data_IF_172918803207
#
_entry.id   IF_172918803207
#
_cell.length_a   1.000
_cell.length_b   1.000
_cell.length_c   1.000
_cell.angle_alpha   90.00
_cell.angle_beta   90.00
_cell.angle_gamma   90.00
#
_symmetry.space_group_name_H-M   'P 1'
#
loop_
_entity.id
_entity.type
_entity.pdbx_description
1 polymer ?
#
# COMPACT_ATOMS: atom_id res chain seq x y z
N UNK A 1 -4.46 -2.81 6.45
CA UNK A 1 -5.05 -2.00 7.72
C UNK A 1 -6.59 -2.38 7.18
N UNK A 2 -7.08 -1.89 5.93
CA UNK A 2 -8.15 -1.42 5.50
C UNK A 2 -8.52 -0.60 4.45
N UNK A 3 -9.91 -0.25 4.46
CA UNK A 3 -10.07 0.31 3.25
C UNK A 3 -10.04 1.97 3.66
N UNK A 4 -8.46 2.42 3.96
CA UNK A 4 -7.88 3.34 4.42
C UNK A 4 -6.54 3.92 3.17
N UNK A 5 -6.20 3.03 3.24
CA UNK A 5 -5.65 2.71 1.54
C UNK A 5 -6.56 2.80 0.09
N UNK A 6 -5.92 3.86 -0.37
CA UNK A 6 -6.11 3.80 -1.68
C UNK A 6 -5.32 3.19 -2.87
N UNK A 7 -5.13 2.15 -3.74
CA UNK A 7 -4.15 2.06 -4.60
C UNK A 7 -4.75 1.98 -5.91
N UNK A 8 -4.43 3.27 -7.40
CA UNK A 8 -4.57 3.16 -8.49
C UNK A 8 -3.84 2.51 -9.03
N UNK A 9 -4.53 1.41 -10.00
CA UNK A 9 -3.90 0.87 -11.23
C UNK A 9 -4.52 1.36 -12.43
N UNK A 10 -3.37 1.62 -13.44
CA UNK A 10 -3.77 1.36 -14.57
C UNK A 10 -3.52 0.55 -15.37
N UNK A 11 -5.01 0.60 -16.30
CA UNK A 11 -4.66 -0.55 -17.31
C UNK A 11 -5.38 0.21 -18.48
N UNK A 12 -4.14 -0.06 -19.21
CA UNK A 12 -4.85 0.91 -20.52
C UNK A 12 -5.03 2.61 -20.03
N UNK A 13 -6.27 2.76 -20.86
CA UNK A 13 -6.88 4.17 -20.81
C UNK A 13 -7.45 4.06 -19.35
N UNK A 14 -7.84 3.18 -18.50
CA UNK A 14 -8.59 3.12 -17.34
C UNK A 14 -8.04 3.25 -16.29
N UNK A 15 -8.53 3.55 -15.35
CA UNK A 15 -8.00 3.92 -13.93
C UNK A 15 -9.11 3.00 -12.60
N UNK A 16 -8.19 2.78 -12.36
CA UNK A 16 -9.36 1.53 -11.18
C UNK A 16 -8.68 2.20 -9.79
N UNK A 17 -9.25 3.22 -9.17
CA UNK A 17 -8.96 3.47 -7.14
C UNK A 17 -9.62 1.84 -6.34
N UNK A 18 -8.73 0.84 -6.34
CA UNK A 18 -9.24 0.03 -5.15
C UNK A 18 -8.43 0.36 -3.86
N UNK A 19 -9.62 -0.36 -2.84
CA UNK A 19 -9.37 -0.08 -1.28
C UNK A 19 -9.41 -1.22 -0.28
N UNK A 20 -10.26 -2.22 -0.90
CA UNK A 20 -10.39 -3.50 -0.10
C UNK A 20 -9.69 -4.32 -0.83
N UNK A 21 -10.21 -4.61 -2.41
CA UNK A 21 -10.02 -5.98 -3.67
C UNK A 21 -8.47 -5.46 -3.64
N UNK A 22 -7.42 -6.55 -3.55
CA UNK A 22 -5.72 -6.65 -4.19
C UNK A 22 -6.17 -6.01 -5.36
N UNK A 23 -4.71 -5.36 -5.44
CA UNK A 23 -4.51 -4.78 -6.61
C UNK A 23 -4.31 -5.96 -7.76
N UNK A 24 -3.90 -7.21 -7.51
CA UNK A 24 -3.77 -8.25 -8.28
C UNK A 24 -5.20 -8.58 -9.15
N UNK A 25 -6.07 -7.84 -8.86
CA UNK A 25 -7.18 -8.18 -9.73
C UNK A 25 -7.45 -7.80 -11.00
N UNK A 26 -6.14 -7.37 -11.73
CA UNK A 26 -5.53 -7.57 -13.38
C UNK A 26 -5.71 -8.84 -13.29
N UNK A 27 -5.07 -9.64 -13.01
CA UNK A 27 -4.57 -10.60 -12.97
C UNK A 27 -5.90 -12.37 -12.87
N UNK A 28 -7.02 -12.28 -14.10
CA UNK A 28 -7.93 -13.29 -13.96
C UNK A 28 -7.77 -14.34 -13.61
N UNK A 29 -6.64 -15.06 -13.41
CA UNK A 29 -6.63 -16.20 -12.99
C UNK A 29 -5.95 -16.39 -11.42
N UNK A 30 -5.58 -15.24 -11.27
CA UNK A 30 -5.43 -15.10 -9.68
C UNK A 30 -6.62 -15.14 -8.59
N UNK A 31 -6.20 -15.55 -7.27
CA UNK A 31 -7.65 -15.99 -6.44
C UNK A 31 -7.07 -14.81 -5.33
N UNK A 32 -7.98 -14.18 -5.33
CA UNK A 32 -7.53 -12.48 -4.30
C UNK A 32 -8.07 -12.70 -2.75
N UNK A 33 -7.18 -13.12 -1.73
CA UNK A 33 -7.67 -13.00 -0.46
C UNK A 33 -7.54 -11.47 0.30
N UNK A 34 -8.30 -11.22 1.27
CA UNK A 34 -8.36 -10.70 2.11
C UNK A 34 -8.06 -11.39 3.76
N UNK A 35 -6.46 -11.09 4.07
CA UNK A 35 -6.14 -11.45 5.12
C UNK A 35 -6.96 -11.22 7.22
N UNK A 36 -7.09 -12.02 7.87
CA UNK A 36 -7.29 -12.18 9.04
C UNK A 36 -7.07 -10.68 9.56
N UNK A 37 -6.18 -10.35 9.52
CA UNK A 37 -5.27 -9.24 10.06
C UNK A 37 -5.61 -7.95 10.13
N UNK A 38 -6.62 -7.85 8.08
CA UNK A 38 -7.30 -6.81 7.72
C UNK A 38 -8.83 -6.52 8.49
N UNK A 39 -8.94 -4.99 8.12
CA UNK A 39 -10.47 -4.53 8.58
C UNK A 39 -11.35 -4.74 7.16
N UNK A 40 -12.31 -5.06 7.22
CA UNK A 40 -13.75 -5.08 5.91
C UNK A 40 -14.70 -4.45 6.44
N UNK A 41 -14.91 -3.18 5.44
CA UNK A 41 -15.89 -2.72 4.92
C UNK A 41 -16.87 -3.38 3.95
N UNK A 42 -17.76 -3.71 4.65
CA UNK A 42 -18.70 -4.80 3.48
C UNK A 42 -19.29 -3.56 2.68
N UNK A 43 -19.52 -3.10 2.89
CA UNK A 43 -19.98 -1.51 1.77
C UNK A 43 -19.12 -1.58 0.42
N UNK A 44 -17.81 -1.09 1.17
CA UNK A 44 -16.80 -1.00 0.29
C UNK A 44 -16.63 -2.17 -0.88
N UNK A 45 -16.26 -3.05 0.21
CA UNK A 45 -16.05 -4.57 -0.50
C UNK A 45 -16.78 -5.14 -1.84
N UNK A 46 -18.21 -5.20 -1.33
CA UNK A 46 -18.97 -5.51 -2.30
C UNK A 46 -19.52 -4.86 -3.74
N UNK A 47 -18.97 -3.40 -3.51
CA UNK A 47 -19.10 -2.02 -4.49
C UNK A 47 -18.07 -2.38 -5.28
N UNK A 48 -16.65 -2.62 -4.56
CA UNK A 48 -15.50 -2.78 -5.28
C UNK A 48 -15.92 -4.41 -6.24
N UNK A 49 -16.29 -5.52 -5.74
CA UNK A 49 -16.61 -6.65 -5.95
C UNK A 49 -17.25 -6.19 -7.82
N UNK A 50 -18.32 -5.85 -7.62
CA UNK A 50 -19.04 -5.27 -8.48
C UNK A 50 -18.76 -4.38 -9.86
N UNK A 51 -17.67 -3.55 -9.69
CA UNK A 51 -16.95 -2.32 -10.27
C UNK A 51 -16.07 -2.97 -10.97
N UNK A 52 -15.33 -4.35 -10.63
CA UNK A 52 -14.23 -5.29 -10.99
C UNK A 52 -14.65 -6.34 -11.99
N UNK A 53 -15.96 -7.17 -11.25
CA UNK A 53 -15.91 -8.32 -11.90
C UNK A 53 -15.37 -9.39 -11.49
N UNK A 54 -14.53 -9.18 -10.12
CA UNK A 54 -14.46 -10.30 -9.60
C UNK A 54 -14.93 -11.71 -8.64
N UNK A 55 -16.29 -11.40 -8.96
CA UNK A 55 -16.94 -12.70 -7.75
C UNK A 55 -16.77 -13.49 -8.47
N UNK A 56 -16.84 -14.77 -7.75
CA UNK A 56 -16.08 -16.24 -7.55
C UNK A 56 -14.91 -16.39 -7.06
N UNK A 57 -14.28 -15.39 -7.71
CA UNK A 57 -12.47 -15.01 -6.90
C UNK A 57 -11.61 -15.00 -6.33
N UNK A 58 -12.60 -13.58 -5.44
CA UNK A 58 -11.99 -12.98 -4.08
C UNK A 58 -12.92 -13.80 -3.31
N UNK A 59 -12.15 -13.91 -1.61
CA UNK A 59 -12.24 -14.13 -0.71
C UNK A 59 -11.79 -13.52 0.80
N UNK A 60 -12.60 -13.56 1.36
CA UNK A 60 -12.30 -12.80 2.76
C UNK A 60 -12.34 -13.56 4.02
N UNK A 61 -10.86 -13.45 5.00
CA UNK A 61 -11.31 -14.28 6.59
C UNK A 61 -12.06 -14.26 7.37
N UNK A 62 -12.97 -15.27 7.88
CA UNK A 62 -13.83 -14.96 8.67
C UNK A 62 -13.65 -14.41 9.84
N UNK A 63 -12.47 -14.20 10.33
CA UNK A 63 -11.62 -13.55 11.39
C UNK A 63 -11.49 -12.14 11.22
N UNK A 64 -11.90 -11.26 9.85
CA UNK A 64 -11.46 -9.99 9.83
C UNK A 64 -12.48 -9.06 10.67
N UNK A 65 -12.17 -8.33 11.41
CA UNK A 65 -12.44 -7.13 11.79
C UNK A 65 -13.67 -6.49 11.32
N UNK A 66 -14.86 -5.81 11.69
CA UNK A 66 -15.85 -5.47 10.50
C UNK A 66 -15.56 -3.94 11.09
N UNK A 67 -15.55 -3.41 9.92
CA UNK A 67 -16.12 -1.72 9.79
C UNK A 67 -17.78 -1.37 10.04
N UNK A 68 -18.22 -0.70 10.51
CA UNK A 68 -19.48 -0.56 10.88
C UNK A 68 -19.44 1.37 10.68
N UNK A 69 -20.88 1.60 10.39
CA UNK A 69 -21.09 3.20 10.36
C UNK A 69 -20.73 4.38 11.57
N UNK A 70 -21.03 3.14 12.69
CA UNK A 70 -20.62 3.57 13.96
C UNK A 70 -19.04 4.24 13.80
N UNK A 71 -17.94 3.59 13.58
CA UNK A 71 -17.04 3.14 13.64
C UNK A 71 -16.51 5.10 12.46
N UNK A 72 -17.03 4.88 10.99
CA UNK A 72 -16.65 5.99 10.02
C UNK A 72 -17.36 7.18 11.10
N UNK A 73 -18.60 7.64 11.51
CA UNK A 73 -19.01 8.27 12.32
C UNK A 73 -18.16 8.98 13.56
N UNK A 74 -17.35 7.77 14.08
CA UNK A 74 -16.18 7.94 15.62
C UNK A 74 -15.26 8.98 14.76
N UNK A 75 -15.05 8.22 13.41
CA UNK A 75 -13.98 8.74 13.14
C UNK A 75 -13.64 9.66 12.01
N UNK A 76 -15.03 10.56 11.67
CA UNK A 76 -15.07 11.80 11.04
C UNK A 76 -15.27 12.64 11.99
N UNK A 77 -16.06 12.30 12.93
CA UNK A 77 -16.90 13.36 14.44
C UNK A 77 -15.79 13.58 15.32
N UNK A 78 -14.40 13.04 15.47
CA UNK A 78 -13.32 13.08 16.77
C UNK A 78 -12.57 14.77 15.75
N UNK A 79 -12.72 15.58 16.66
CA UNK A 79 -11.42 16.39 16.21
C UNK A 79 -10.14 15.88 16.34
N UNK A 80 -10.01 15.22 17.53
CA UNK A 80 -8.79 14.50 17.39
C UNK A 80 -8.18 14.00 15.70
N UNK A 81 -8.63 13.13 15.49
CA UNK A 81 -8.97 12.27 14.57
C UNK A 81 -8.64 13.03 13.11
N UNK A 82 -10.27 13.56 12.96
CA UNK A 82 -10.08 14.26 11.78
C UNK A 82 -9.32 15.85 11.25
N UNK A 83 -9.04 16.15 12.26
CA UNK A 83 -8.53 17.46 12.33
C UNK A 83 -7.02 17.93 12.80
N UNK A 84 -6.86 16.82 13.78
CA UNK A 84 -5.29 17.21 14.22
C UNK A 84 -4.49 15.90 13.63
N UNK A 85 -4.95 14.74 13.39
CA UNK A 85 -3.97 13.98 12.90
C UNK A 85 -4.33 13.73 10.97
N UNK A 86 -5.26 14.30 10.76
CA UNK A 86 -6.03 14.14 9.59
C UNK A 86 -6.19 12.54 8.67
N UNK A 87 -7.04 11.81 9.73
CA UNK A 87 -7.50 10.40 9.80
C UNK A 87 -8.38 10.14 8.45
N UNK A 88 -8.19 9.43 7.22
CA UNK A 88 -9.59 9.32 6.15
C UNK A 88 -10.97 9.72 6.35
N UNK A 89 -11.06 9.03 7.30
CA UNK A 89 -12.58 9.23 7.59
C UNK A 89 -13.35 8.18 6.97
N UNK A 90 -13.17 6.83 7.37
CA UNK A 90 -12.45 5.62 7.25
C UNK A 90 -13.13 4.42 7.76
N UNK A 91 -12.93 4.74 9.33
CA UNK A 91 -13.27 4.35 10.68
C UNK A 91 -12.00 2.71 10.83
N UNK A 92 -11.14 2.70 10.23
CA UNK A 92 -10.41 1.70 10.68
C UNK A 92 -9.34 2.14 11.56
N UNK A 93 -9.46 3.69 12.21
CA UNK A 93 -8.90 3.79 13.36
C UNK A 93 -9.91 3.30 14.55
N UNK A 94 -11.11 3.91 14.65
CA UNK A 94 -12.27 3.31 15.80
C UNK A 94 -12.33 1.99 15.78
N UNK A 95 -12.56 1.29 14.89
CA UNK A 95 -12.43 -0.45 14.38
C UNK A 95 -11.44 -1.31 14.92
N UNK A 96 -10.33 -0.82 14.73
CA UNK A 96 -9.06 -0.89 15.43
C UNK A 96 -9.03 -0.89 16.68
N UNK A 97 -9.54 -0.05 17.29
CA UNK A 97 -9.96 0.50 18.63
C UNK A 97 -10.65 -0.76 19.30
N UNK A 98 -11.74 -0.66 18.75
CA UNK A 98 -12.86 -1.87 18.88
C UNK A 98 -12.10 -3.41 18.83
N UNK A 99 -11.45 -3.88 17.93
CA UNK A 99 -10.83 -4.96 17.94
C UNK A 99 -9.85 -5.42 18.62
N UNK A 100 -8.92 -4.14 19.15
CA UNK A 100 -8.25 -4.37 20.75
C UNK A 100 -8.95 -4.62 21.70
N UNK A 101 -10.05 -3.66 21.75
CA UNK A 101 -10.69 -4.34 23.34
C UNK A 101 -11.89 -5.53 22.83
N UNK A 102 -11.39 -6.04 21.92
CA UNK A 102 -12.30 -7.21 22.02
C UNK A 102 -13.80 -7.07 21.68
N UNK A 103 -14.49 -6.07 21.41
CA UNK A 103 -15.57 -5.59 21.23
C UNK A 103 -16.08 -5.42 19.62
N UNK A 104 -15.56 -5.55 18.65
CA UNK A 104 -15.55 -5.47 17.18
C UNK A 104 -16.39 -7.01 16.81
N UNK A 105 -17.22 -6.76 15.85
CA UNK A 105 -17.52 -7.77 15.10
C UNK A 105 -16.53 -8.73 14.08
N UNK A 106 -16.83 -10.02 13.13
CA UNK A 106 -16.35 -10.63 12.58
C UNK A 106 -16.90 -10.73 11.07
N UNK A 107 -16.19 -10.80 10.12
CA UNK A 107 -16.77 -11.02 8.81
C UNK A 107 -17.90 -12.09 8.57
N UNK A 108 -17.42 -13.06 9.82
CA UNK A 108 -18.50 -14.56 9.90
C UNK A 108 -19.48 -14.16 10.23
N UNK A 109 -19.70 -12.27 11.30
CA UNK A 109 -21.26 -12.27 11.44
C UNK A 109 -21.85 -11.46 10.72
N UNK A 110 -21.43 -11.48 9.57
CA UNK A 110 -21.72 -10.59 8.55
C UNK A 110 -22.73 -11.61 7.50
N UNK A 111 -24.51 -11.55 7.15
CA UNK A 111 -24.63 -12.11 6.60
C UNK A 111 -23.98 -12.12 5.10
N UNK A 112 -24.15 -10.83 4.38
CA UNK A 112 -23.65 -10.17 3.14
C UNK A 112 -22.26 -10.80 2.75
N UNK A 113 -21.38 -11.19 3.85
CA UNK A 113 -20.74 -12.00 3.39
C UNK A 113 -19.93 -13.44 3.39
N UNK A 114 -21.22 -14.18 3.58
CA UNK A 114 -21.08 -15.30 3.63
C UNK A 114 -20.80 -16.27 2.25
N UNK A 115 -21.10 -15.72 1.32
CA UNK A 115 -20.48 -16.85 0.11
C UNK A 115 -19.18 -16.57 -0.21
N UNK A 116 -17.76 -15.43 0.60
CA UNK A 116 -16.83 -15.17 0.29
C UNK A 116 -16.04 -15.79 1.67
N UNK A 117 -16.28 -15.87 2.65
CA UNK A 117 -15.88 -16.78 3.75
C UNK A 117 -15.23 -18.27 3.92
N UNK A 118 -13.62 -17.23 3.88
CA UNK A 118 -12.47 -18.68 3.98
C UNK A 118 -11.72 -18.71 5.31
N UNK A 119 -11.07 -19.98 5.21
CA UNK A 119 -9.69 -19.54 6.04
C UNK A 119 -8.74 -18.98 4.68
N UNK A 120 -8.41 -17.51 5.21
CA UNK A 120 -7.42 -16.69 3.83
C UNK A 120 -5.89 -17.59 4.84
N UNK A 121 -5.96 -17.68 6.24
CA UNK A 121 -4.51 -18.45 6.46
C UNK A 121 -3.73 -19.55 6.20
N UNK A 122 -4.84 -20.62 6.29
CA UNK A 122 -5.28 -22.28 5.65
C UNK A 122 -4.68 -21.87 4.12
N UNK A 123 -5.44 -21.48 3.16
CA UNK A 123 -5.35 -21.55 1.59
C UNK A 123 -3.81 -20.83 1.45
N UNK A 124 -3.55 -20.02 1.96
CA UNK A 124 -2.25 -19.84 1.84
C UNK A 124 -1.36 -20.14 2.12
N UNK A 125 -1.24 -20.78 3.34
CA UNK A 125 -0.06 -21.89 3.52
C UNK A 125 -0.52 -23.48 2.75
N UNK A 126 -1.38 -23.52 2.73
CA UNK A 126 -1.56 -24.70 1.23
C UNK A 126 -1.04 -24.05 0.06
N UNK A 127 -1.00 -23.14 -0.12
CA UNK A 127 -0.58 -22.29 -1.66
C UNK A 127 1.13 -22.43 -1.87
N UNK A 128 1.69 -21.99 -0.15
CA UNK A 128 2.96 -22.15 -0.22
C UNK A 128 3.45 -23.46 -0.39
N UNK A 129 2.89 -24.32 0.66
CA UNK A 129 3.11 -25.64 0.91
C UNK A 129 3.35 -26.36 -0.95
N UNK A 130 2.41 -25.89 -1.39
CA UNK A 130 2.30 -27.04 -3.27
C UNK A 130 3.32 -25.99 -4.03
N UNK A 131 4.43 -25.05 -3.34
CA UNK A 131 5.19 -24.49 -4.26
C UNK A 131 4.64 -23.40 -5.39
N UNK A 132 3.30 -22.60 -5.05
CA UNK A 132 3.08 -21.92 -5.82
C UNK A 132 3.25 -20.46 -5.64
N UNK A 133 2.81 -19.45 -6.47
CA UNK A 133 3.15 -17.98 -5.92
C UNK A 133 2.53 -17.30 -4.94
N UNK A 134 2.60 -16.97 -3.87
CA UNK A 134 2.01 -16.11 -2.85
C UNK A 134 2.32 -14.59 -3.03
N UNK A 135 1.62 -13.58 -3.47
CA UNK A 135 1.80 -12.12 -3.45
C UNK A 135 1.17 -11.45 -2.40
N UNK A 136 1.85 -11.05 -1.36
CA UNK A 136 1.11 -9.81 0.06
C UNK A 136 1.26 -8.81 -0.27
N UNK A 137 -0.26 -8.03 -0.42
CA UNK A 137 -0.02 -6.78 -0.73
C UNK A 137 -0.35 -5.78 0.73
N UNK A 138 1.02 -5.31 0.62
CA UNK A 138 0.85 -3.74 1.78
C UNK A 138 -0.25 -2.78 2.24
N UNK A 139 -0.23 -2.57 3.16
CA UNK A 139 -0.62 -1.29 3.53
C UNK A 139 -0.58 -0.64 4.69
N UNK A 140 -0.10 0.79 5.21
CA UNK A 140 0.38 1.84 4.34
C UNK A 140 2.20 1.87 4.42
N UNK A 141 2.80 3.03 3.64
CA UNK A 141 3.96 3.19 3.84
C UNK A 141 4.67 2.99 5.17
N UNK A 142 6.06 2.78 5.37
CA UNK A 142 6.67 2.82 6.41
C UNK A 142 6.61 3.99 7.52
N UNK A 143 6.49 5.40 6.79
CA UNK A 143 6.55 6.56 7.57
C UNK A 143 5.13 6.80 8.53
N UNK A 144 4.42 5.78 8.34
CA UNK A 144 3.27 6.05 8.92
C UNK A 144 2.78 4.57 9.70
N UNK A 145 4.10 4.33 9.85
CA UNK A 145 3.90 2.87 11.23
C UNK A 145 3.41 3.12 12.01
N UNK A 146 2.48 2.66 13.23
CA UNK A 146 2.05 2.89 14.44
C UNK A 146 3.08 3.14 15.25
N UNK A 147 4.11 1.93 15.20
CA UNK A 147 5.07 2.03 16.04
C UNK A 147 6.55 3.01 15.81
N UNK A 148 7.18 2.59 14.22
CA UNK A 148 8.08 3.29 13.80
C UNK A 148 8.08 4.70 12.85
N UNK A 149 6.41 4.84 12.69
CA UNK A 149 6.95 5.80 11.99
C UNK A 149 6.58 7.16 13.15
N UNK A 150 5.90 8.39 12.44
CA UNK A 150 6.23 9.70 13.37
C UNK A 150 4.92 10.08 13.92
N UNK A 151 4.66 9.07 14.69
CA UNK A 151 3.79 9.02 16.45
C UNK A 151 3.49 10.26 16.77
N UNK A 152 1.85 11.12 17.00
CA UNK A 152 0.53 10.36 16.89
C UNK A 152 0.20 10.40 15.42
N UNK A 153 0.83 11.06 14.19
CA UNK A 153 0.69 11.39 12.89
C UNK A 153 0.83 10.08 12.15
N UNK A 154 0.39 8.91 12.67
CA UNK A 154 0.30 7.74 11.81
C UNK A 154 -0.93 6.71 11.45
N UNK A 155 -0.93 5.61 10.91
CA UNK A 155 -2.13 5.01 10.52
C UNK A 155 -2.47 4.18 11.75
N UNK A 156 -3.25 3.48 12.65
CA UNK A 156 -3.80 2.52 13.57
C UNK A 156 -3.15 0.99 13.84
N UNK A 157 -2.04 0.73 13.10
CA UNK A 157 -1.17 -0.68 12.99
C UNK A 157 -0.09 -0.10 12.52
N UNK A 158 0.73 -1.43 12.83
CA UNK A 158 1.92 -1.35 11.90
C UNK A 158 1.88 -1.54 10.43
N UNK A 159 2.87 -1.03 9.63
CA UNK A 159 2.71 -1.35 8.37
C UNK A 159 3.96 -1.66 7.87
N UNK A 160 4.88 -2.62 8.28
CA UNK A 160 6.06 -3.33 7.87
C UNK A 160 5.77 -4.40 7.68
N UNK A 161 6.54 -5.06 6.75
CA UNK A 161 6.95 -6.33 6.08
C UNK A 161 5.95 -7.66 7.30
N UNK A 162 6.54 -7.86 8.50
CA UNK A 162 6.53 -8.67 9.32
C UNK A 162 4.62 -8.37 9.60
N UNK A 163 4.60 -7.37 9.52
CA UNK A 163 3.25 -6.73 10.11
C UNK A 163 2.13 -7.43 8.67
N UNK A 164 2.58 -7.03 7.67
CA UNK A 164 1.44 -7.85 6.38
C UNK A 164 1.76 -9.28 6.65
N UNK A 165 2.72 -10.29 6.42
CA UNK A 165 2.95 -11.31 6.83
C UNK A 165 2.00 -11.79 7.54
N UNK A 166 2.35 -11.45 9.33
CA UNK A 166 1.23 -11.88 9.93
C UNK A 166 -0.41 -11.45 9.94
N UNK A 167 -0.73 -10.41 9.15
CA UNK A 167 -2.41 -10.24 8.40
C UNK A 167 -2.85 -11.23 7.32
N UNK A 168 -1.90 -11.97 7.11
CA UNK A 168 -2.25 -13.39 6.09
C UNK A 168 -1.74 -14.43 6.89
N UNK A 169 -1.26 -14.52 8.10
CA UNK A 169 -1.28 -16.09 8.61
C UNK A 169 0.20 -16.55 7.76
N UNK A 170 0.96 -15.85 7.67
CA UNK A 170 2.66 -16.31 6.81
C UNK A 170 3.21 -16.35 8.52
N UNK A 171 4.09 -17.27 8.48
CA UNK A 171 4.83 -17.40 9.38
C UNK A 171 6.41 -16.52 8.59
N UNK A 172 7.35 -15.86 9.63
CA UNK A 172 8.43 -14.96 8.89
C UNK A 172 8.77 -15.83 8.16
N UNK A 173 9.43 -17.31 8.54
CA UNK A 173 10.59 -18.15 7.79
C UNK A 173 10.12 -18.70 6.55
N UNK A 174 8.52 -18.19 6.04
CA UNK A 174 8.35 -18.75 4.66
C UNK A 174 7.88 -17.15 3.90
N UNK A 175 8.92 -16.16 4.29
CA UNK A 175 8.73 -14.88 3.55
C UNK A 175 10.52 -15.26 2.63
N UNK A 176 9.98 -15.52 1.07
CA UNK A 176 11.50 -15.55 0.62
C UNK A 176 11.75 -13.85 0.33
N UNK A 177 10.92 -13.29 -0.24
CA UNK A 177 11.31 -12.29 -0.40
C UNK A 177 10.32 -10.46 0.08
N UNK A 178 10.96 -9.56 0.01
CA UNK A 178 10.28 -8.19 0.79
C UNK A 178 10.81 -7.21 0.02
N UNK A 179 9.95 -7.05 -0.86
CA UNK A 179 9.99 -5.69 -2.04
C UNK A 179 9.56 -4.52 -0.96
N UNK A 180 10.18 -3.44 -0.73
CA UNK A 180 9.75 -1.99 -0.32
C UNK A 180 9.97 -0.95 -1.89
N UNK A 181 8.65 -0.87 -1.72
CA UNK A 181 8.00 0.65 -2.81
C UNK A 181 8.83 1.75 -2.13
N UNK A 182 9.44 2.23 -3.16
CA UNK A 182 10.00 4.03 -2.59
C UNK A 182 9.24 4.96 -4.17
N UNK A 183 9.22 5.62 -3.70
CA UNK A 183 8.86 7.02 -5.02
C UNK A 183 9.68 7.90 -4.72
N UNK A 184 10.41 8.21 -6.12
CA UNK A 184 11.88 8.90 -6.14
C UNK A 184 11.50 10.50 -5.22
N UNK A 185 10.28 10.89 -5.34
CA UNK A 185 9.47 12.41 -4.67
C UNK A 185 8.47 11.70 -3.50
N UNK A 186 9.22 11.67 -2.30
CA UNK A 186 8.11 11.65 -1.11
C UNK A 186 6.82 11.82 -1.21
N UNK A 187 6.00 11.62 -0.70
CA UNK A 187 4.86 12.27 -0.37
C UNK A 187 3.87 12.44 0.79
N UNK A 188 3.21 12.92 1.68
CA UNK A 188 2.38 13.04 2.88
C UNK A 188 1.04 13.25 2.40
N UNK A 189 0.18 12.73 3.49
CA UNK A 189 -1.35 13.03 3.34
C UNK A 189 -1.70 13.77 4.92
N UNK A 190 -2.04 14.96 4.92
CA UNK A 190 -2.47 15.35 6.26
C UNK A 190 -1.56 15.83 7.00
N UNK A 191 -1.64 16.33 8.31
CA UNK A 191 -0.40 16.82 9.04
C UNK A 191 0.94 16.18 9.25
N UNK A 192 2.14 16.49 9.96
CA UNK A 192 2.90 15.34 10.79
C UNK A 192 4.25 16.14 10.27
N UNK A 193 5.18 15.93 10.70
CA UNK A 193 6.77 16.27 10.29
C UNK A 193 6.86 15.46 8.78
N UNK A 194 7.64 16.28 8.04
CA UNK A 194 7.88 16.20 6.65
C UNK A 194 9.67 16.48 6.34
N UNK A 195 10.39 16.02 6.56
CA UNK A 195 11.66 16.61 6.72
C UNK A 195 12.35 17.08 5.33
N UNK A 196 12.24 16.17 4.23
CA UNK A 196 12.25 16.74 2.89
C UNK A 196 11.42 17.78 2.25
N UNK A 197 10.14 18.37 2.80
CA UNK A 197 9.17 18.73 2.16
C UNK A 197 9.50 20.12 1.18
N UNK A 198 8.99 20.11 0.44
CA UNK A 198 9.28 21.19 -0.48
C UNK A 198 8.25 22.17 -0.33
N UNK A 199 8.48 23.46 -0.64
CA UNK A 199 7.52 24.73 -0.36
C UNK A 199 6.73 24.67 -1.77
N UNK A 200 5.48 25.59 -1.69
CA UNK A 200 4.43 25.13 -2.22
C UNK A 200 5.00 25.89 -3.75
N UNK A 201 6.33 26.60 -3.33
CA UNK A 201 6.53 27.03 -4.67
C UNK A 201 7.37 26.10 -5.53
N UNK A 202 8.50 25.30 -5.30
CA UNK A 202 9.02 24.83 -4.93
C UNK A 202 7.98 23.53 -5.87
N UNK A 203 7.01 22.96 -5.61
CA UNK A 203 6.17 21.74 -5.46
C UNK A 203 5.69 22.03 -7.00
N UNK A 204 5.02 22.92 -7.15
CA UNK A 204 4.57 24.27 -8.01
C UNK A 204 5.14 23.99 -9.59
N UNK A 205 6.88 23.88 -8.91
CA UNK A 205 7.45 24.24 -10.75
C UNK A 205 7.49 22.93 -11.19
N UNK A 206 7.26 21.79 -10.29
CA UNK A 206 7.28 19.76 -10.83
C UNK A 206 5.97 20.12 -11.95
N UNK A 207 5.38 20.16 -12.14
CA UNK A 207 3.90 20.57 -13.00
C UNK A 207 3.07 19.72 -12.93
N UNK A 208 3.22 19.05 -11.55
CA UNK A 208 1.79 18.05 -11.26
C UNK A 208 1.64 18.53 -9.90
N UNK A 209 0.50 17.97 -9.23
CA UNK A 209 -0.19 17.54 -7.98
C UNK A 209 -0.61 16.33 -7.72
N UNK A 210 -0.07 15.94 -6.62
CA UNK A 210 -0.98 14.20 -6.24
C UNK A 210 -2.16 14.81 -5.07
N UNK A 211 -3.60 13.81 -5.48
CA UNK A 211 -4.47 14.11 -4.77
C UNK A 211 -4.31 12.46 -4.18
N UNK A 212 -5.29 12.30 -2.61
CA UNK A 212 -5.10 10.88 -2.13
C UNK A 212 -6.33 10.51 -2.71
N UNK A 213 -6.52 9.06 -3.31
CA UNK A 213 -7.59 8.00 -3.65
C UNK A 213 -8.71 8.28 -3.13
N UNK A 214 -8.55 8.15 -1.02
CA UNK A 214 -9.83 8.31 -0.92
C UNK A 214 -10.80 9.31 -0.09
N UNK A 215 -9.52 10.50 0.14
CA UNK A 215 -10.17 11.69 0.66
C UNK A 215 -10.16 12.88 -0.21
N UNK A 216 -9.38 12.36 -1.55
CA UNK A 216 -9.25 14.08 -2.63
C UNK A 216 -8.43 15.05 -2.17
N UNK A 217 -7.68 14.83 -0.71
CA UNK A 217 -6.73 15.61 -0.52
C UNK A 217 -5.81 15.76 -1.24
N UNK A 218 -5.08 17.34 -1.08
CA UNK A 218 -3.72 17.22 -1.79
C UNK A 218 -2.98 16.77 -1.04
N UNK A 219 -1.49 15.84 -1.39
CA UNK A 219 -0.31 15.78 -0.91
C UNK A 219 0.42 16.73 -0.76
N UNK A 220 1.79 16.82 0.41
CA UNK A 220 2.52 17.44 0.47
C UNK A 220 3.38 16.75 -0.18
N UNK A 221 4.41 17.36 -1.10
CA UNK A 221 5.79 16.59 -1.83
C UNK A 221 7.04 17.21 -1.58
N UNK A 222 7.63 15.73 -1.31
CA UNK A 222 9.68 16.47 -0.84
C UNK A 222 10.73 15.81 -1.92
N UNK A 223 11.82 15.98 -1.46
CA UNK A 223 12.77 15.27 -1.85
C UNK A 223 12.85 14.15 -1.99
N UNK A 224 13.86 13.14 -2.62
CA UNK A 224 14.43 12.28 -1.97
C UNK A 224 14.81 12.63 -0.39
N UNK A 225 14.99 10.83 0.72
CA UNK A 225 14.95 11.21 1.73
C UNK A 225 15.91 9.55 2.03
N UNK A 226 17.44 9.73 1.92
CA UNK A 226 18.44 8.41 1.88
C UNK A 226 18.04 8.00 3.02
N UNK A 227 17.94 9.15 4.05
CA UNK A 227 18.37 8.38 5.77
C UNK A 227 16.83 7.74 6.23
N UNK A 228 15.56 8.47 5.54
CA UNK A 228 13.99 7.29 5.74
C UNK A 228 14.08 6.27 5.07
N UNK A 229 15.21 6.13 3.74
CA UNK A 229 14.85 4.80 2.50
C UNK A 229 16.14 3.69 3.43
N UNK A 230 16.73 4.29 3.95
CA UNK A 230 17.52 3.07 4.49
C UNK A 230 17.13 2.72 5.77
N UNK A 231 16.19 3.33 7.00
CA UNK A 231 15.87 3.13 8.01
C UNK A 231 14.70 2.06 7.38
N UNK A 232 14.37 2.45 6.76
CA UNK A 232 12.55 2.12 6.07
C UNK A 232 12.72 0.25 5.46
N UNK A 233 13.68 0.32 4.72
CA UNK A 233 14.72 -0.71 4.21
C UNK A 233 15.48 -2.06 5.03
N UNK A 234 15.77 -1.39 5.85
CA UNK A 234 16.44 -2.31 7.58
C UNK A 234 15.21 -2.85 8.28
N UNK A 235 14.38 -2.27 8.74
CA UNK A 235 13.55 -2.33 9.28
C UNK A 235 12.84 -3.31 8.78
N UNK A 236 12.01 -3.31 7.65
CA UNK A 236 11.05 -4.22 6.97
C UNK A 236 12.44 -5.15 6.07
N UNK A 237 13.47 -5.40 6.30
CA UNK A 237 14.26 -6.85 6.29
C UNK A 237 14.41 -6.69 4.27
N UNK A 238 14.24 -5.98 3.49
CA UNK A 238 14.40 -5.47 2.03
C UNK A 238 15.02 -6.13 1.53
N UNK A 239 14.54 -7.24 0.99
CA UNK A 239 15.27 -7.89 -0.28
C UNK A 239 15.35 -7.09 -1.64
N UNK A 240 14.72 -6.41 -2.09
CA UNK A 240 14.84 -5.92 -3.59
C UNK A 240 14.07 -4.42 -3.22
N UNK A 241 14.50 -3.64 -3.90
CA UNK A 241 13.61 -2.40 -4.01
C UNK A 241 12.71 -1.93 -5.25
N UNK A 242 11.95 -1.26 -4.75
CA UNK A 242 11.10 -0.74 -6.06
C UNK A 242 11.19 0.58 -6.22
N UNK A 243 11.47 1.31 -7.10
CA UNK A 243 11.64 2.93 -7.86
C UNK A 243 10.35 3.33 -8.37
N UNK A 244 9.77 4.08 -8.09
CA UNK A 244 8.06 4.77 -8.85
C UNK A 244 8.74 6.28 -9.23
N UNK A 245 8.07 6.40 -10.25
CA UNK A 245 8.57 8.16 -10.63
C UNK A 245 9.67 8.45 -11.07
N UNK A 246 10.27 7.70 -11.71
CA UNK A 246 11.73 7.80 -12.17
C UNK A 246 11.23 9.51 -13.67
N UNK A 247 10.12 9.01 -14.06
CA UNK A 247 9.73 10.08 -15.15
C UNK A 247 9.95 11.73 -14.22
N UNK A 248 9.59 11.87 -13.03
CA UNK A 248 9.63 13.02 -12.43
C UNK A 248 10.93 13.05 -12.15
N UNK A 249 12.08 12.30 -11.94
CA UNK A 249 13.32 12.47 -11.84
C UNK A 249 13.56 13.13 -13.37
N UNK A 250 13.33 12.53 -14.25
CA UNK A 250 13.17 13.05 -15.40
C UNK A 250 12.76 12.81 -16.44
N UNK A 251 11.48 13.68 -17.06
CA UNK A 251 10.65 13.38 -17.94
C UNK A 251 11.23 12.89 -19.58
N UNK A 252 11.87 12.77 -19.79
CA UNK A 252 12.55 11.82 -20.99
C UNK A 252 12.71 10.40 -20.81
N UNK A 253 12.51 9.76 -19.57
CA UNK A 253 12.36 8.31 -19.12
C UNK A 253 10.82 7.95 -19.13
N UNK A 254 9.91 8.64 -19.27
CA UNK A 254 8.17 8.58 -19.56
C UNK A 254 8.40 7.56 -20.26
N UNK A 255 7.75 6.04 -19.38
CA UNK A 255 7.35 5.17 -20.58
C UNK A 255 8.31 4.48 -21.17
N UNK A 256 9.56 4.58 -20.62
CA UNK A 256 10.47 3.70 -20.85
C UNK A 256 10.57 2.22 -20.23
N UNK A 257 10.92 1.44 -21.20
CA UNK A 257 10.90 -0.34 -20.69
C UNK A 257 12.21 -0.69 -20.85
N UNK A 258 13.35 -0.43 -21.11
CA UNK A 258 14.74 -1.23 -20.89
C UNK A 258 15.56 0.01 -19.89
N UNK A 259 16.44 -0.98 -19.76
CA UNK A 259 17.01 -0.47 -18.52
C UNK A 259 18.59 0.63 -19.42
N UNK A 260 18.52 0.13 -20.64
CA UNK A 260 19.60 0.76 -21.22
C UNK A 260 19.50 2.15 -21.91
N UNK A 261 18.28 2.54 -22.09
CA UNK A 261 17.47 3.28 -22.37
C UNK A 261 16.85 4.67 -21.02
N UNK A 262 17.31 4.56 -19.96
CA UNK A 262 17.32 5.61 -18.88
C UNK A 262 18.50 6.81 -19.23
N UNK A 263 18.10 8.12 -18.82
CA UNK A 263 18.79 8.68 -18.95
C UNK A 263 19.65 8.76 -18.18
N UNK A 264 20.51 9.44 -18.06
CA UNK A 264 22.37 9.77 -16.72
C UNK A 264 21.89 10.35 -15.87
N UNK A 265 20.72 11.25 -15.88
CA UNK A 265 20.70 11.75 -14.85
C UNK A 265 19.35 10.63 -13.74
N UNK A 266 18.82 10.08 -14.63
CA UNK A 266 18.09 8.97 -14.17
C UNK A 266 18.64 7.72 -13.35
N UNK A 267 19.96 7.18 -13.94
CA UNK A 267 20.89 6.33 -13.61
C UNK A 267 21.88 6.72 -12.03
N UNK A 268 22.39 8.33 -12.38
CA UNK A 268 22.90 8.66 -11.04
C UNK A 268 21.91 8.85 -9.95
N UNK A 269 20.60 8.93 -10.05
CA UNK A 269 19.63 8.87 -8.89
C UNK A 269 19.23 7.64 -8.45
N UNK A 270 18.98 6.65 -9.40
CA UNK A 270 19.23 5.13 -9.50
C UNK A 270 20.49 4.60 -7.94
N UNK A 271 21.81 4.92 -8.85
CA UNK A 271 22.74 4.50 -8.11
C UNK A 271 22.79 5.08 -6.64
N UNK A 272 22.56 6.21 -6.32
CA UNK A 272 22.41 7.17 -5.34
C UNK A 272 21.26 6.39 -4.55
N UNK A 273 20.17 6.22 -4.62
CA UNK A 273 19.11 5.65 -4.53
C UNK A 273 19.33 4.05 -3.55
N UNK A 274 20.16 3.43 -4.25
CA UNK A 274 20.50 2.10 -4.18
C UNK A 274 21.51 1.88 -2.81
N UNK A 275 22.34 3.18 -3.07
CA UNK A 275 23.44 3.34 -2.27
C UNK A 275 22.65 3.55 -0.55
N UNK A 276 21.86 4.47 -0.99
CA UNK A 276 20.89 4.84 0.61
C UNK A 276 20.13 3.61 1.31
N UNK A 277 19.21 3.07 0.42
CA UNK A 277 18.63 1.93 0.86
C UNK A 277 19.31 0.86 1.41
N UNK A 278 20.18 0.28 0.37
CA UNK A 278 21.68 -0.80 0.88
C UNK A 278 20.91 -1.94 0.69
N UNK A 279 19.79 -1.67 -0.53
CA UNK A 279 19.52 -3.41 -1.04
C UNK A 279 19.07 -2.75 -2.64
N UNK A 280 19.42 -4.15 -3.63
CA UNK A 280 19.80 -3.50 -5.09
C UNK A 280 17.62 -3.16 -5.72
N UNK A 281 17.95 -2.25 -6.24
CA UNK A 281 16.72 -1.84 -7.37
C UNK A 281 16.13 -2.88 -8.43
N UNK A 282 14.90 -3.83 -8.44
CA UNK A 282 14.75 -4.91 -9.31
C UNK A 282 13.99 -4.64 -10.53
N UNK A 283 13.21 -3.29 -9.34
CA UNK A 283 12.04 -2.69 -10.21
C UNK A 283 11.80 -1.20 -10.80
N UNK A 284 11.57 -0.84 -11.45
CA UNK A 284 11.76 1.18 -11.90
C UNK A 284 10.05 1.21 -12.77
N UNK A 285 9.45 2.04 -12.71
CA UNK A 285 7.97 2.22 -12.59
C UNK A 285 8.29 3.47 -13.66
N UNK A 286 8.30 3.64 -14.57
CA UNK A 286 8.58 5.12 -15.36
C UNK A 286 7.37 5.69 -16.16
N UNK A 287 6.31 5.44 -15.83
CA UNK A 287 4.77 5.82 -15.24
C UNK A 287 3.92 5.40 -15.25
N UNK A 288 2.73 5.77 -15.20
CA UNK A 288 1.35 5.03 -13.95
C UNK A 288 0.56 3.93 -15.03
N UNK A 289 0.93 3.36 -16.23
CA UNK A 289 0.07 2.28 -16.93
C UNK A 289 1.32 0.90 -16.76
N UNK A 290 0.39 -0.01 -16.69
CA UNK A 290 1.41 -1.43 -15.82
C UNK A 290 2.48 -1.76 -17.08
N UNK A 291 2.94 -1.37 -18.60
CA UNK A 291 3.55 -1.89 -18.88
C UNK A 291 4.86 -1.12 -18.83
N UNK A 292 4.54 0.55 -18.56
CA UNK A 292 5.82 1.13 -18.18
C UNK A 292 6.63 0.97 -16.97
N UNK A 293 7.22 -0.32 -16.61
CA UNK A 293 8.00 -0.59 -15.89
C UNK A 293 9.08 -1.27 -16.43
N UNK A 294 10.44 -1.13 -16.09
CA UNK A 294 11.72 -1.60 -16.45
C UNK A 294 12.12 -2.83 -15.12
N UNK A 295 12.01 -4.41 -15.39
CA UNK A 295 11.97 -5.50 -14.35
C UNK A 295 13.78 -5.85 -14.52
N UNK A 296 14.28 -6.00 -13.67
CA UNK A 296 15.69 -6.12 -13.75
C UNK A 296 15.90 -7.06 -12.61
N UNK A 297 15.11 -8.42 -12.43
CA UNK A 297 14.83 -8.79 -10.91
C UNK A 297 16.08 -9.84 -11.71
N UNK A 298 16.24 -10.60 -12.86
CA UNK A 298 16.61 -11.66 -13.49
C UNK A 298 18.35 -11.39 -13.39
N UNK A 299 18.97 -10.16 -12.99
CA UNK A 299 19.91 -9.73 -13.60
C UNK A 299 20.66 -9.75 -11.78
N UNK A 300 20.10 -10.08 -10.75
CA UNK A 300 20.68 -9.36 -9.68
C UNK A 300 20.97 -10.61 -8.93
#
# INVERSE_FOLDING_TARGET
>A
MGPNAGHTVTVGDQNYGVRMIPSGFVYPDAKLCIGSGVLVDPRVFLKEIDLLGVDGRVFVDGRCGVIEEEHVARDRGSDHLAKKIGSTGTGCGPANSDRVLRTSRQAKDVPELSSYIIDVAEDVNAAINRGENVLLEGTQGFGISLYYGTYPYVTSKDTSASQIAADNGVGPTKIDDVVVVFKAYPTRVGEGPFQTEMTAAESNTLGFQEFGTVTHRLRRIGGWDGKMARYSAMINGCTIAAITGIDHVDPACFGVTSYDDLTPKALEFLEQAEKDIGAPIGLISTGPELSQIIDVRDEL
#
